data_IF_201545671836
#
_entry.id   IF_201545671836
#
_cell.length_a   1.000
_cell.length_b   1.000
_cell.length_c   1.000
_cell.angle_alpha   90.00
_cell.angle_beta   90.00
_cell.angle_gamma   90.00
#
_symmetry.space_group_name_H-M   'P 1'
#
loop_
_entity.id
_entity.type
_entity.pdbx_description
1 polymer ?
#
# COMPACT_ATOMS: atom_id res chain seq x y z
N UNK A 1 -20.12 -11.03 12.82
CA UNK A 1 -19.50 -10.56 12.05
C UNK A 1 -17.79 -11.71 11.65
N UNK A 2 -18.43 -12.23 10.54
CA UNK A 2 -17.08 -13.32 10.39
C UNK A 2 -17.35 -13.36 8.54
N UNK A 3 -17.41 -12.43 7.85
CA UNK A 3 -17.18 -12.73 6.02
C UNK A 3 -16.06 -12.30 5.52
N UNK A 4 -15.49 -11.04 6.40
CA UNK A 4 -14.02 -11.08 5.85
C UNK A 4 -12.38 -11.55 5.95
N UNK A 5 -13.18 -13.11 6.81
CA UNK A 5 -11.48 -13.84 6.99
C UNK A 5 -11.56 -14.75 6.11
N UNK A 6 -12.01 -15.02 4.82
CA UNK A 6 -12.29 -16.26 3.74
C UNK A 6 -11.75 -15.54 2.23
N UNK A 7 -10.99 -14.41 2.22
CA UNK A 7 -10.61 -13.99 0.75
C UNK A 7 -9.40 -13.46 0.80
N UNK A 8 -8.08 -14.36 1.65
CA UNK A 8 -6.89 -14.46 1.40
C UNK A 8 -6.34 -15.75 2.27
N UNK A 9 -6.68 -16.68 1.43
CA UNK A 9 -6.12 -17.65 1.46
C UNK A 9 -5.82 -18.11 0.22
N UNK A 10 -5.13 -17.62 -0.82
CA UNK A 10 -4.44 -18.36 -1.64
C UNK A 10 -3.70 -19.19 -1.37
N UNK A 11 -3.03 -20.11 -1.99
CA UNK A 11 -2.00 -21.42 -1.76
C UNK A 11 -1.17 -20.24 -2.38
N UNK A 12 0.00 -19.84 -1.95
CA UNK A 12 1.12 -19.93 -2.61
C UNK A 12 1.87 -20.96 -2.83
N UNK A 13 2.20 -21.12 -3.96
CA UNK A 13 2.96 -22.63 -4.67
C UNK A 13 4.18 -22.61 -3.97
N UNK A 14 4.57 -24.00 -3.30
CA UNK A 14 5.79 -24.32 -2.36
C UNK A 14 6.52 -24.55 -3.56
N UNK A 15 7.87 -24.02 -3.94
CA UNK A 15 9.38 -24.07 -4.80
C UNK A 15 9.77 -24.59 -3.89
N UNK A 16 9.44 -25.68 -2.88
CA UNK A 16 10.28 -26.97 -2.30
C UNK A 16 10.73 -28.15 -3.52
N UNK A 17 11.99 -27.37 -4.19
CA UNK A 17 12.80 -28.21 -5.32
C UNK A 17 13.91 -27.46 -5.25
N UNK A 18 14.65 -27.42 -4.20
CA UNK A 18 16.08 -27.81 -3.87
C UNK A 18 16.87 -28.26 -3.26
N UNK A 19 16.87 -30.06 -3.85
CA UNK A 19 17.52 -31.16 -2.98
C UNK A 19 18.85 -30.69 -2.88
N UNK A 20 18.96 -30.23 -2.11
CA UNK A 20 20.56 -30.32 -1.07
C UNK A 20 21.59 -31.75 -1.72
N UNK A 21 21.94 -32.67 -2.60
CA UNK A 21 22.33 -34.36 -2.27
C UNK A 21 23.04 -33.64 -1.37
N UNK A 22 23.32 -34.35 0.27
CA UNK A 22 23.52 -34.86 1.20
C UNK A 22 24.30 -35.96 0.85
N UNK A 23 25.18 -36.50 0.20
CA UNK A 23 26.18 -37.36 0.01
C UNK A 23 27.32 -37.69 -0.76
N UNK A 24 27.99 -36.89 -0.03
CA UNK A 24 29.69 -37.61 -0.28
C UNK A 24 30.56 -37.23 0.88
N UNK A 25 30.72 -38.22 1.67
CA UNK A 25 32.48 -38.18 1.99
C UNK A 25 33.09 -37.30 3.01
N UNK A 26 33.68 -38.13 3.80
CA UNK A 26 34.41 -37.57 4.76
C UNK A 26 35.67 -37.70 4.22
N UNK A 27 36.64 -36.86 4.30
CA UNK A 27 38.14 -37.06 3.94
C UNK A 27 38.55 -35.39 3.15
N UNK A 28 39.30 -34.71 3.54
CA UNK A 28 40.38 -33.91 3.53
C UNK A 28 39.70 -32.69 2.91
N UNK A 29 40.26 -31.81 3.54
CA UNK A 29 40.81 -30.02 3.43
C UNK A 29 39.62 -29.49 4.34
N UNK A 30 39.77 -28.62 5.26
CA UNK A 30 39.10 -27.90 5.98
C UNK A 30 39.55 -26.64 5.16
N UNK A 31 40.72 -26.49 4.29
CA UNK A 31 40.86 -25.21 4.02
C UNK A 31 40.28 -24.83 2.64
N UNK A 32 39.77 -25.78 1.92
CA UNK A 32 39.50 -25.80 1.03
C UNK A 32 37.60 -25.76 1.18
N UNK A 33 37.08 -26.27 2.44
CA UNK A 33 36.15 -25.77 2.09
C UNK A 33 35.61 -24.48 2.81
N UNK A 34 36.66 -23.86 3.83
CA UNK A 34 36.50 -22.29 3.81
C UNK A 34 36.74 -21.47 2.63
N UNK A 35 37.57 -21.53 2.07
CA UNK A 35 37.97 -20.99 0.26
C UNK A 35 36.00 -21.42 -0.08
N UNK A 36 35.46 -21.99 -0.61
CA UNK A 36 34.10 -22.21 -1.13
C UNK A 36 33.65 -22.43 -1.02
N UNK A 37 33.49 -21.59 0.89
CA UNK A 37 32.33 -20.49 1.36
C UNK A 37 32.29 -19.80 1.77
N UNK A 38 33.67 -19.14 1.70
CA UNK A 38 33.83 -17.90 1.40
C UNK A 38 33.60 -17.23 -0.39
N UNK A 39 34.23 -18.56 -1.08
CA UNK A 39 33.49 -17.44 -2.99
C UNK A 39 32.22 -17.74 -2.55
N UNK A 40 31.60 -18.54 -1.80
CA UNK A 40 29.64 -18.72 -1.90
C UNK A 40 29.21 -17.70 -1.58
N UNK A 41 30.20 -17.22 -0.33
CA UNK A 41 29.42 -15.93 0.06
C UNK A 41 29.81 -14.52 -0.49
N UNK A 42 31.03 -14.45 -1.25
CA UNK A 42 31.45 -13.49 -2.00
C UNK A 42 30.20 -13.38 -3.20
N UNK A 43 29.91 -14.65 -4.23
CA UNK A 43 29.59 -14.60 -4.93
C UNK A 43 27.86 -14.80 -4.97
N UNK A 44 27.36 -14.95 -3.40
CA UNK A 44 26.01 -14.25 -3.02
C UNK A 44 26.10 -12.88 -2.73
N UNK A 45 26.82 -12.49 -2.38
CA UNK A 45 26.73 -10.83 -1.88
C UNK A 45 27.05 -9.77 -3.43
N UNK A 46 27.71 -10.24 -4.14
CA UNK A 46 27.43 -9.83 -5.43
C UNK A 46 26.31 -9.64 -6.20
N UNK A 47 25.55 -11.42 -6.14
CA UNK A 47 24.31 -11.60 -6.63
C UNK A 47 23.16 -10.47 -6.04
N UNK A 48 23.05 -10.00 -4.28
CA UNK A 48 22.28 -9.18 -3.78
C UNK A 48 22.66 -7.90 -3.93
N UNK A 49 23.97 -7.94 -4.34
CA UNK A 49 24.19 -6.30 -4.51
C UNK A 49 23.34 -6.02 -6.47
N UNK A 50 23.65 -7.40 -7.11
CA UNK A 50 23.20 -6.45 -8.54
C UNK A 50 21.74 -6.71 -8.61
N UNK A 51 21.35 -7.48 -7.81
CA UNK A 51 20.05 -7.65 -8.01
C UNK A 51 18.69 -6.28 -6.97
N UNK A 52 19.39 -5.65 -6.40
CA UNK A 52 19.55 -4.34 -5.07
C UNK A 52 19.43 -3.11 -6.26
N UNK A 53 20.85 -3.07 -7.30
CA UNK A 53 21.08 -1.94 -8.14
C UNK A 53 19.83 -1.99 -9.42
N UNK A 54 19.18 -3.95 -9.91
CA UNK A 54 18.23 -3.58 -10.77
C UNK A 54 16.78 -3.21 -9.98
N UNK A 55 16.80 -3.86 -8.69
CA UNK A 55 15.72 -2.56 -8.26
C UNK A 55 15.50 -1.29 -8.31
N UNK A 56 16.92 -1.10 -7.82
CA UNK A 56 16.63 0.34 -7.82
C UNK A 56 16.82 1.03 -9.04
N UNK A 57 16.96 0.23 -10.15
CA UNK A 57 17.01 0.87 -11.77
C UNK A 57 15.43 1.11 -11.87
N UNK A 58 14.77 0.11 -11.88
CA UNK A 58 13.48 -0.61 -12.03
C UNK A 58 12.04 0.64 -11.32
N UNK A 59 12.76 0.32 -10.00
CA UNK A 59 11.23 1.11 -9.10
C UNK A 59 12.14 2.58 -8.54
N UNK A 60 13.41 2.63 -9.22
CA UNK A 60 14.51 3.93 -8.03
C UNK A 60 14.49 3.86 -6.80
N UNK A 61 15.14 4.84 -6.14
CA UNK A 61 15.61 5.03 -4.86
C UNK A 61 14.82 3.96 -3.47
N UNK A 62 15.04 4.11 -2.70
CA UNK A 62 14.09 3.78 -1.15
C UNK A 62 14.42 4.60 -0.29
N UNK A 63 12.87 4.94 -0.11
CA UNK A 63 13.18 5.69 1.01
C UNK A 63 13.60 5.64 1.67
N UNK A 64 13.68 4.75 2.15
CA UNK A 64 14.79 4.42 3.97
C UNK A 64 16.18 4.12 3.69
N UNK A 65 17.17 3.88 4.46
CA UNK A 65 18.53 3.99 4.12
C UNK A 65 18.64 2.84 4.05
N UNK A 66 19.36 1.40 3.98
CA UNK A 66 19.83 0.49 4.36
C UNK A 66 19.67 -0.50 5.33
N UNK A 67 20.12 0.60 6.53
CA UNK A 67 20.35 0.25 7.75
C UNK A 67 18.93 0.35 8.37
N UNK A 68 18.18 1.06 8.05
CA UNK A 68 16.27 0.96 8.32
C UNK A 68 15.61 -0.13 7.84
N UNK A 69 16.23 -0.38 6.45
CA UNK A 69 15.59 -1.43 5.50
C UNK A 69 15.63 -2.49 6.55
N UNK A 70 17.01 -2.78 6.87
CA UNK A 70 17.64 -4.24 7.46
C UNK A 70 16.86 -4.56 8.99
N UNK A 71 16.70 -3.48 9.70
CA UNK A 71 15.30 -3.24 10.89
C UNK A 71 14.27 -3.65 10.43
N UNK A 72 13.71 -3.49 9.33
CA UNK A 72 12.26 -3.10 8.88
C UNK A 72 12.38 -4.82 8.81
N UNK A 73 13.13 -5.56 7.61
CA UNK A 73 13.70 -6.53 7.38
C UNK A 73 13.47 -7.52 8.35
N UNK A 74 14.33 -7.13 9.57
CA UNK A 74 14.17 -8.37 10.53
C UNK A 74 13.02 -8.17 11.36
N UNK A 75 12.07 -7.12 11.61
CA UNK A 75 11.34 -7.40 12.39
C UNK A 75 9.95 -7.85 11.36
N UNK A 76 9.76 -8.15 10.11
CA UNK A 76 8.66 -8.23 9.49
C UNK A 76 8.70 -9.31 8.54
N UNK A 77 10.24 -9.85 8.47
CA UNK A 77 10.52 -10.99 7.26
C UNK A 77 10.83 -11.98 8.33
N UNK A 78 9.62 -12.47 8.75
CA UNK A 78 9.99 -13.64 9.90
C UNK A 78 9.66 -15.30 9.52
N UNK A 79 9.58 -16.05 9.99
CA UNK A 79 9.08 -17.29 9.34
C UNK A 79 9.40 -18.04 8.37
N UNK A 80 8.23 -18.15 6.99
CA UNK A 80 8.14 -18.43 5.69
C UNK A 80 8.80 -17.00 5.13
N UNK A 81 8.82 -15.75 5.57
CA UNK A 81 9.49 -15.20 5.04
C UNK A 81 10.62 -14.20 5.01
N UNK A 82 11.47 -15.53 5.70
CA UNK A 82 13.12 -15.39 6.17
C UNK A 82 13.58 -15.19 4.81
N UNK A 83 14.90 -14.08 4.66
CA UNK A 83 15.13 -13.98 3.13
C UNK A 83 14.60 -13.11 2.12
N UNK A 84 13.39 -12.59 2.82
CA UNK A 84 12.76 -11.66 1.67
C UNK A 84 13.48 -10.10 1.78
N UNK A 85 13.65 -9.68 1.02
CA UNK A 85 13.87 -7.86 1.50
C UNK A 85 12.31 -7.10 0.85
N UNK A 86 12.67 -5.95 1.24
CA UNK A 86 11.58 -5.00 1.23
C UNK A 86 12.38 -3.89 0.72
N UNK A 87 11.47 -3.06 -0.65
CA UNK A 87 11.61 -2.23 -1.10
C UNK A 87 10.84 -0.96 -1.50
N UNK A 88 10.72 -0.05 -0.59
CA UNK A 88 9.86 1.30 -0.18
C UNK A 88 10.44 2.29 -1.51
N UNK A 89 9.40 2.68 -2.23
CA UNK A 89 10.20 3.99 -3.35
C UNK A 89 8.62 4.90 -3.52
N UNK A 90 8.93 5.69 -3.76
CA UNK A 90 8.32 6.89 -4.80
C UNK A 90 8.45 6.72 -6.17
N UNK A 91 9.17 6.28 -7.16
CA UNK A 91 9.08 6.03 -8.36
C UNK A 91 9.95 6.62 -8.81
N UNK A 92 10.96 7.39 -8.07
CA UNK A 92 11.81 8.78 -8.31
C UNK A 92 13.45 8.24 -8.94
N UNK A 93 13.17 8.17 -10.21
CA UNK A 93 14.42 7.09 -11.68
C UNK A 93 15.37 8.50 -11.08
N UNK A 94 16.36 7.66 -10.33
CA UNK A 94 17.90 7.96 -10.39
C UNK A 94 18.37 8.94 -12.06
N UNK A 95 18.18 9.74 -12.01
CA UNK A 95 18.90 10.69 -13.30
C UNK A 95 20.10 10.84 -13.34
N UNK A 96 21.14 10.18 -14.78
CA UNK A 96 22.61 10.43 -14.96
C UNK A 96 23.14 8.63 -15.32
N UNK A 97 22.49 7.96 -14.77
CA UNK A 97 23.09 6.53 -14.94
C UNK A 97 22.65 6.14 -16.60
N UNK A 98 23.18 5.29 -16.76
CA UNK A 98 23.04 4.53 -18.46
C UNK A 98 22.09 3.88 -18.48
N UNK A 99 20.89 3.74 -18.85
CA UNK A 99 20.08 2.73 -18.40
C UNK A 99 19.99 1.41 -18.94
N UNK A 100 20.18 0.28 -18.08
CA UNK A 100 20.15 -0.67 -18.74
C UNK A 100 19.10 -0.92 -19.69
N UNK A 101 19.55 -1.91 -21.21
CA UNK A 101 18.27 -2.49 -21.53
C UNK A 101 16.91 -2.75 -21.41
N UNK A 102 17.35 -3.98 -19.91
CA UNK A 102 16.33 -4.64 -19.09
C UNK A 102 15.53 -3.67 -18.84
N UNK A 103 15.57 -2.38 -17.99
CA UNK A 103 15.21 -1.60 -17.20
C UNK A 103 14.70 -0.56 -18.19
N UNK A 104 14.76 -0.58 -19.43
CA UNK A 104 14.45 0.82 -20.30
C UNK A 104 13.24 -0.18 -21.58
N UNK A 105 13.60 -1.76 -21.05
CA UNK A 105 11.94 -2.21 -21.77
C UNK A 105 11.04 -2.08 -20.83
N UNK A 106 11.11 -2.36 -19.02
CA UNK A 106 10.10 -2.50 -18.06
C UNK A 106 9.57 -1.18 -18.25
N UNK A 107 10.17 0.19 -18.52
CA UNK A 107 9.48 1.37 -18.60
C UNK A 107 8.34 1.43 -19.72
N UNK A 108 9.21 0.85 -20.61
CA UNK A 108 8.70 0.87 -21.74
C UNK A 108 6.74 0.27 -21.73
N UNK A 109 6.90 -0.49 -21.62
CA UNK A 109 6.15 -1.55 -20.86
C UNK A 109 5.09 -0.73 -19.88
N UNK A 110 5.56 -0.37 -18.62
CA UNK A 110 4.57 0.76 -18.00
C UNK A 110 3.93 1.89 -18.20
N UNK A 111 5.09 2.72 -19.67
CA UNK A 111 4.54 3.78 -20.23
C UNK A 111 2.98 2.94 -20.97
N UNK A 112 3.66 1.93 -21.53
CA UNK A 112 1.84 1.45 -22.74
C UNK A 112 0.96 1.06 -21.20
N UNK A 113 1.13 0.30 -20.52
CA UNK A 113 -0.19 0.13 -19.07
C UNK A 113 -0.40 1.16 -18.97
N UNK A 114 0.05 2.22 -19.06
CA UNK A 114 -0.51 3.64 -17.85
C UNK A 114 -1.63 3.98 -19.12
N UNK A 115 -0.79 3.98 -20.33
CA UNK A 115 -1.61 4.43 -21.18
C UNK A 115 -2.88 3.53 -21.69
N UNK A 116 -3.07 2.44 -21.85
CA UNK A 116 -4.15 1.45 -21.53
C UNK A 116 -5.26 1.53 -20.64
N UNK A 117 -4.52 1.89 -19.37
CA UNK A 117 -5.40 2.05 -17.86
C UNK A 117 -6.30 3.41 -18.05
N UNK A 118 -5.43 4.16 -18.59
CA UNK A 118 -6.22 5.82 -18.79
C UNK A 118 -7.21 5.48 -20.14
N UNK A 119 -7.15 4.83 -21.18
CA UNK A 119 -8.12 5.01 -22.31
C UNK A 119 -8.73 3.65 -21.97
N UNK A 120 -8.81 2.78 -20.91
CA UNK A 120 -9.98 1.98 -20.50
C UNK A 120 -10.90 3.03 -19.63
N UNK A 121 -10.39 3.39 -19.23
CA UNK A 121 -10.77 4.62 -18.27
C UNK A 121 -11.97 5.80 -18.83
N UNK A 122 -11.13 6.37 -19.82
CA UNK A 122 -11.94 7.10 -20.30
C UNK A 122 -12.93 6.42 -20.90
N UNK A 123 -13.07 5.16 -22.14
CA UNK A 123 -14.38 4.76 -22.67
C UNK A 123 -15.32 4.29 -21.75
N UNK A 124 -14.88 4.16 -20.25
CA UNK A 124 -15.97 3.79 -19.18
C UNK A 124 -16.30 4.92 -18.38
N UNK A 125 -16.18 6.04 -18.66
CA UNK A 125 -15.86 7.17 -17.87
C UNK A 125 -17.30 7.28 -17.04
N UNK A 126 -18.50 7.13 -17.69
CA UNK A 126 -19.71 7.27 -17.22
C UNK A 126 -19.92 6.67 -16.13
N UNK A 127 -19.90 5.52 -16.78
CA UNK A 127 -20.38 4.21 -15.52
C UNK A 127 -19.03 3.99 -14.44
N UNK A 128 -17.80 4.56 -14.57
CA UNK A 128 -17.05 4.76 -13.28
C UNK A 128 -17.51 6.37 -12.74
N UNK A 129 -17.98 7.49 -13.01
CA UNK A 129 -18.26 8.18 -12.33
C UNK A 129 -19.89 8.44 -11.59
N UNK A 130 -20.71 7.46 -12.10
CA UNK A 130 -22.00 6.75 -11.64
C UNK A 130 -20.87 6.22 -10.40
N UNK A 131 -20.47 5.23 -10.25
CA UNK A 131 -20.01 4.19 -9.41
C UNK A 131 -19.46 4.88 -8.32
N UNK A 132 -18.53 6.31 -8.29
CA UNK A 132 -18.11 7.01 -7.82
C UNK A 132 -18.83 7.86 -6.66
N UNK A 133 -19.94 8.26 -7.47
CA UNK A 133 -21.27 9.10 -7.22
C UNK A 133 -22.11 8.07 -5.73
N UNK A 134 -21.99 6.78 -6.33
CA UNK A 134 -22.90 5.59 -5.85
C UNK A 134 -21.83 5.49 -4.47
N UNK A 135 -21.10 5.39 -4.42
CA UNK A 135 -19.83 4.92 -3.36
C UNK A 135 -19.35 6.54 -2.51
N UNK A 136 -19.48 7.31 -3.03
CA UNK A 136 -19.65 8.38 -2.25
C UNK A 136 -20.36 8.77 -1.01
N UNK A 137 -21.80 8.51 -1.88
CA UNK A 137 -22.67 8.50 -0.71
C UNK A 137 -23.13 7.43 0.22
N UNK A 138 -22.42 6.37 0.00
CA UNK A 138 -22.64 5.29 0.69
C UNK A 138 -21.80 5.40 1.97
N UNK A 139 -20.58 5.90 1.57
CA UNK A 139 -19.50 6.20 2.84
C UNK A 139 -20.09 6.92 3.43
N UNK A 140 -20.69 8.30 2.96
CA UNK A 140 -21.33 9.28 3.63
C UNK A 140 -22.38 9.13 4.79
N UNK A 141 -23.17 8.22 4.12
CA UNK A 141 -24.50 7.27 4.86
C UNK A 141 -23.57 6.36 6.34
N UNK A 142 -22.78 5.78 5.73
CA UNK A 142 -22.21 5.07 6.90
C UNK A 142 -21.48 5.74 8.06
N UNK A 143 -20.66 6.81 7.24
CA UNK A 143 -20.02 8.40 8.64
C UNK A 143 -21.35 8.94 9.02
N UNK A 144 -22.43 8.80 9.05
CA UNK A 144 -23.21 9.47 9.68
C UNK A 144 -23.95 8.70 10.54
N UNK A 145 -24.17 7.35 10.21
CA UNK A 145 -24.71 6.46 11.46
C UNK A 145 -23.40 6.09 12.68
N UNK A 146 -22.46 5.86 11.94
CA UNK A 146 -20.97 5.94 13.28
C UNK A 146 -20.86 7.42 14.02
N UNK A 147 -20.68 8.42 13.55
CA UNK A 147 -20.61 9.76 13.96
C UNK A 147 -22.24 10.07 14.82
N UNK A 148 -22.46 9.33 15.91
CA UNK A 148 -23.67 9.81 16.65
C UNK A 148 -22.91 11.20 17.29
N UNK A 149 -24.06 12.40 16.97
CA UNK A 149 -23.23 13.49 17.94
C UNK A 149 -22.84 13.56 19.05
N UNK A 150 -22.08 13.52 19.60
CA UNK A 150 -21.74 13.75 21.23
C UNK A 150 -22.57 14.93 21.20
N UNK A 151 -23.74 14.72 22.32
CA UNK A 151 -24.68 15.87 22.56
C UNK A 151 -23.85 16.46 23.72
N UNK A 152 -22.82 17.30 23.22
CA UNK A 152 -21.75 18.54 24.53
C UNK A 152 -22.90 19.45 25.42
N UNK A 153 -22.93 19.01 26.36
CA UNK A 153 -24.21 19.95 27.29
C UNK A 153 -23.26 21.62 26.86
N UNK A 154 -24.13 22.43 26.62
CA UNK A 154 -23.73 24.01 26.10
C UNK A 154 -24.77 25.16 26.67
N UNK A 155 -24.24 25.92 26.88
CA UNK A 155 -25.17 27.09 27.04
C UNK A 155 -25.95 27.48 26.03
N UNK A 156 -26.45 26.63 24.95
CA UNK A 156 -26.88 27.54 23.77
C UNK A 156 -26.91 26.39 22.88
N UNK A 157 -27.75 25.46 21.95
CA UNK A 157 -28.50 24.62 21.59
C UNK A 157 -29.87 24.02 21.54
N UNK A 158 -30.29 22.67 21.88
CA UNK A 158 -31.24 22.29 21.70
C UNK A 158 -31.23 21.92 23.44
N UNK A 159 -32.70 22.58 24.19
CA UNK A 159 -32.95 22.38 25.81
C UNK A 159 -32.86 20.83 26.15
N UNK A 160 -32.00 20.18 26.74
CA UNK A 160 -31.94 18.72 27.34
C UNK A 160 -33.09 19.36 28.65
N UNK A 161 -34.46 18.34 28.53
CA UNK A 161 -35.56 18.11 29.40
C UNK A 161 -35.16 17.74 30.55
N UNK A 162 -34.13 16.45 30.77
CA UNK A 162 -33.64 16.41 31.74
C UNK A 162 -32.84 16.43 32.46
N UNK A 163 -32.00 18.18 32.26
CA UNK A 163 -31.01 18.72 32.89
C UNK A 163 -31.63 20.35 33.19
N UNK A 164 -33.15 20.75 32.60
CA UNK A 164 -33.26 21.37 33.15
C UNK A 164 -33.69 22.69 34.38
N UNK A 165 -34.03 21.01 35.24
CA UNK A 165 -34.05 21.49 37.07
C UNK A 165 -32.27 22.18 37.02
N UNK A 166 -30.97 21.64 36.64
CA UNK A 166 -29.92 22.66 37.14
C UNK A 166 -30.08 24.33 37.33
N UNK A 167 -31.03 24.62 36.28
CA UNK A 167 -30.62 26.24 35.85
C UNK A 167 -31.59 26.66 37.19
N UNK A 168 -32.39 26.40 37.73
CA UNK A 168 -33.05 27.27 39.27
C UNK A 168 -32.50 26.62 40.03
N UNK A 169 -31.56 24.84 39.86
CA UNK A 169 -31.38 24.57 41.64
C UNK A 169 -29.53 25.14 41.92
N UNK A 170 -28.91 24.46 40.84
CA UNK A 170 -27.70 24.87 40.89
C UNK A 170 -27.22 26.32 40.04
N UNK A 171 -27.82 27.00 39.35
CA UNK A 171 -27.51 27.89 38.49
C UNK A 171 -26.47 27.85 37.66
N UNK A 172 -26.61 26.24 37.25
CA UNK A 172 -25.96 26.10 35.97
C UNK A 172 -26.38 26.60 34.65
N UNK A 173 -26.02 27.11 34.03
CA UNK A 173 -26.34 27.44 32.27
C UNK A 173 -26.30 26.63 31.17
N UNK A 174 -25.58 25.39 31.79
CA UNK A 174 -25.51 24.18 30.83
C UNK A 174 -26.44 23.18 30.76
N UNK A 175 -27.70 23.89 30.36
CA UNK A 175 -28.55 22.82 30.13
C UNK A 175 -29.31 22.71 28.88
N UNK A 176 -28.23 23.07 27.84
CA UNK A 176 -28.61 22.67 26.13
C UNK A 176 -27.70 22.05 26.04
N UNK A 177 -28.15 21.47 25.17
CA UNK A 177 -26.69 20.25 24.33
C UNK A 177 -26.80 20.85 22.39
N UNK A 178 -26.01 21.15 22.52
CA UNK A 178 -24.70 21.30 21.33
C UNK A 178 -24.30 19.79 20.93
N UNK A 179 -24.86 19.43 19.04
CA UNK A 179 -24.38 18.54 18.64
C UNK A 179 -22.66 19.76 18.07
N UNK A 180 -21.70 18.56 18.52
CA UNK A 180 -20.63 19.00 17.69
C UNK A 180 -20.36 18.27 16.43
N UNK A 181 -20.79 18.53 15.26
CA UNK A 181 -20.31 17.79 14.33
C UNK A 181 -19.15 17.64 13.99
N UNK A 182 -17.90 16.52 14.56
CA UNK A 182 -16.34 16.77 13.71
C UNK A 182 -16.64 16.35 12.84
N UNK A 183 -16.22 16.72 11.13
CA UNK A 183 -16.50 16.75 9.91
C UNK A 183 -14.98 16.18 9.56
N UNK A 184 -14.39 15.95 10.49
CA UNK A 184 -13.01 14.98 10.38
C UNK A 184 -13.43 13.46 10.31
N UNK A 185 -13.02 12.63 9.81
CA UNK A 185 -13.53 11.28 9.75
C UNK A 185 -12.65 11.13 10.78
N UNK A 186 -11.38 11.39 11.50
CA UNK A 186 -11.02 10.52 12.85
C UNK A 186 -9.75 9.14 12.28
N UNK A 187 -9.67 9.07 10.83
CA UNK A 187 -9.11 7.81 10.40
C UNK A 187 -8.65 8.43 9.12
N UNK A 188 -7.63 7.59 8.65
CA UNK A 188 -6.97 7.55 7.15
C UNK A 188 -7.24 5.79 6.77
N UNK A 189 -7.51 6.22 5.61
CA UNK A 189 -6.99 5.07 4.62
C UNK A 189 -6.31 4.73 3.52
N UNK A 190 -5.65 3.50 4.08
CA UNK A 190 -4.55 2.70 2.86
C UNK A 190 -4.77 1.73 1.60
N UNK A 191 -4.95 2.21 0.58
CA UNK A 191 -4.89 1.42 -0.69
C UNK A 191 -3.79 0.29 -1.19
N UNK A 192 -3.71 -0.73 -1.12
CA UNK A 192 -2.66 -1.49 -1.69
C UNK A 192 -2.98 -2.13 -2.94
N UNK A 193 -2.60 -2.05 -3.80
CA UNK A 193 -2.77 -2.36 -5.30
C UNK A 193 -2.23 -3.78 -5.80
N UNK A 194 -2.51 -4.62 -6.43
CA UNK A 194 -1.71 -5.83 -6.57
C UNK A 194 -1.26 -5.73 -7.82
N UNK A 195 0.19 -5.02 -7.77
CA UNK A 195 0.93 -4.92 -9.07
C UNK A 195 2.00 -5.88 -9.78
N UNK A 196 1.76 -6.92 -9.33
CA UNK A 196 2.32 -8.14 -9.20
C UNK A 196 2.23 -8.89 -11.23
N UNK A 197 2.58 -9.64 -11.72
CA UNK A 197 3.05 -9.88 -13.26
C UNK A 197 1.60 -11.04 -13.31
N UNK A 198 1.31 -12.05 -12.42
CA UNK A 198 -0.20 -12.36 -12.10
C UNK A 198 -1.33 -11.80 -12.88
N UNK A 199 -1.38 -10.64 -12.20
CA UNK A 199 -2.03 -9.45 -12.60
C UNK A 199 -2.49 -8.82 -14.24
N UNK A 200 -1.47 -9.13 -14.79
CA UNK A 200 -1.15 -8.37 -16.40
C UNK A 200 -2.55 -8.16 -17.08
N UNK A 201 -3.09 -9.55 -16.65
CA UNK A 201 -4.39 -9.69 -17.93
C UNK A 201 -5.55 -8.75 -16.76
N UNK A 202 -5.89 -8.30 -15.81
CA UNK A 202 -6.69 -7.34 -15.26
C UNK A 202 -6.22 -5.87 -14.49
N UNK A 203 -4.91 -5.54 -15.07
CA UNK A 203 -4.78 -4.12 -14.50
C UNK A 203 -5.43 -2.69 -15.11
N UNK A 204 -6.08 -2.54 -16.02
CA UNK A 204 -6.87 -1.88 -15.95
C UNK A 204 -7.96 -1.73 -15.38
N UNK A 205 -8.45 -3.12 -14.94
CA UNK A 205 -9.96 -3.11 -14.17
C UNK A 205 -9.35 -2.80 -12.36
N UNK A 206 -8.27 -2.77 -11.98
CA UNK A 206 -7.41 -2.94 -10.85
C UNK A 206 -7.45 -0.98 -10.93
N UNK A 207 -6.51 -1.23 -11.83
CA UNK A 207 -6.52 0.96 -11.76
C UNK A 207 -7.86 1.74 -11.52
N UNK A 208 -8.71 1.09 -12.81
CA UNK A 208 -10.44 1.50 -12.76
C UNK A 208 -10.79 1.43 -11.23
N UNK A 209 -10.80 0.49 -10.48
CA UNK A 209 -11.12 0.49 -8.93
C UNK A 209 -10.51 1.13 -8.16
N UNK A 210 -9.08 0.93 -8.07
CA UNK A 210 -8.54 1.78 -7.08
C UNK A 210 -8.40 3.30 -7.03
N UNK A 211 -9.11 3.98 -8.42
CA UNK A 211 -8.96 5.21 -8.74
C UNK A 211 -10.37 5.69 -8.02
N UNK A 212 -11.87 4.51 -8.46
CA UNK A 212 -12.88 5.04 -7.91
C UNK A 212 -12.77 4.76 -6.26
N UNK A 213 -12.35 3.71 -5.58
CA UNK A 213 -12.27 3.96 -4.33
C UNK A 213 -11.16 5.16 -4.30
N UNK A 214 -10.34 5.44 -4.12
CA UNK A 214 -9.87 6.90 -3.41
C UNK A 214 -10.33 7.80 -4.00
N UNK A 215 -10.66 8.28 -5.01
CA UNK A 215 -11.75 9.29 -5.43
C UNK A 215 -13.27 9.18 -4.49
N UNK A 216 -13.45 8.58 -4.39
CA UNK A 216 -14.63 8.71 -3.38
C UNK A 216 -14.67 9.12 -1.78
N UNK A 217 -13.55 8.02 -1.74
CA UNK A 217 -13.24 8.27 -0.15
C UNK A 217 -12.31 9.72 0.32
N UNK A 218 -11.35 10.22 -0.91
CA UNK A 218 -11.04 11.83 -0.93
C UNK A 218 -12.54 12.84 -0.87
N UNK A 219 -13.21 12.80 -1.97
CA UNK A 219 -14.60 13.22 -1.86
C UNK A 219 -15.57 13.81 -0.72
N UNK A 220 -15.01 12.24 -0.09
CA UNK A 220 -15.79 12.25 1.83
C UNK A 220 -15.06 12.66 2.76
N UNK A 221 -13.59 13.65 2.73
CA UNK A 221 -12.78 14.46 2.96
C UNK A 221 -12.27 13.39 4.26
N UNK A 222 -11.73 11.87 3.23
CA UNK A 222 -11.23 10.69 4.34
C UNK A 222 -9.86 10.84 3.49
N UNK A 223 -8.63 10.71 4.33
CA UNK A 223 -7.29 11.09 3.68
C UNK A 223 -6.55 9.49 3.24
N UNK A 224 -6.33 9.39 1.76
CA UNK A 224 -6.13 7.88 1.54
C UNK A 224 -4.47 8.00 0.84
N UNK A 225 -4.25 7.03 1.30
CA UNK A 225 -2.73 6.81 0.72
C UNK A 225 -3.01 5.79 -0.52
N UNK A 226 -2.09 5.71 -0.95
CA UNK A 226 -2.78 4.70 -2.10
C UNK A 226 -0.69 3.98 -2.51
N UNK A 227 -0.60 2.94 -2.49
CA UNK A 227 0.19 2.17 -2.70
C UNK A 227 0.10 0.99 -3.53
N UNK A 228 1.31 0.51 -4.86
CA UNK A 228 1.41 -0.74 -5.03
C UNK A 228 2.16 -2.00 -4.85
N UNK A 229 2.22 -2.78 -4.57
CA UNK A 229 3.07 -3.84 -4.42
C UNK A 229 3.57 -5.28 -5.73
N UNK A 230 4.95 -5.71 -5.63
CA UNK A 230 5.26 -6.33 -6.87
C UNK A 230 6.51 -6.66 -5.60
N UNK A 231 6.27 -8.04 -6.66
CA UNK A 231 7.63 -8.87 -6.01
C UNK A 231 8.55 -9.26 -7.09
N UNK A 232 9.94 -8.94 -6.83
CA UNK A 232 11.31 -8.79 -8.38
C UNK A 232 12.15 -9.21 -7.42
N UNK A 233 12.87 -10.62 -7.95
CA UNK A 233 14.24 -10.75 -7.81
C UNK A 233 14.39 -11.01 -6.14
N UNK A 234 13.43 -11.59 -5.55
CA UNK A 234 13.71 -11.76 -4.03
C UNK A 234 12.95 -10.37 -3.23
N UNK A 235 12.60 -9.40 -3.80
CA UNK A 235 12.41 -8.09 -3.37
C UNK A 235 11.06 -8.17 -3.83
N UNK A 236 10.27 -7.86 -2.44
CA UNK A 236 8.68 -7.09 -2.62
C UNK A 236 9.06 -5.46 -2.40
N UNK A 237 8.57 -4.87 -3.23
CA UNK A 237 8.55 -3.28 -3.95
C UNK A 237 6.95 -2.91 -3.49
N UNK A 238 7.22 -2.05 -2.66
CA UNK A 238 6.35 -0.72 -2.36
C UNK A 238 6.05 0.18 -2.63
N UNK A 239 5.52 0.64 -3.95
CA UNK A 239 5.19 2.21 -4.74
C UNK A 239 4.60 2.69 -4.15
N UNK A 240 4.85 4.06 -3.56
CA UNK A 240 3.72 4.82 -3.05
C UNK A 240 3.51 5.66 -4.64
N UNK A 241 2.42 5.60 -4.26
CA UNK A 241 1.64 6.13 -5.97
C UNK A 241 1.17 7.72 -5.41
N UNK A 242 0.61 7.83 -4.12
CA UNK A 242 -0.32 9.14 -3.74
C UNK A 242 -0.13 8.66 -1.98
N UNK A 243 0.43 10.07 -1.82
CA UNK A 243 0.53 9.90 -0.27
C UNK A 243 -1.22 10.52 0.45
N UNK A 244 -1.07 10.33 1.95
CA UNK A 244 -1.81 11.60 2.57
C UNK A 244 -2.13 12.71 2.13
N UNK A 245 -1.01 13.65 2.21
CA UNK A 245 -1.08 15.31 2.40
C UNK A 245 -1.05 15.45 1.16
N UNK A 246 -1.27 14.73 -0.30
CA UNK A 246 -1.57 15.03 -2.39
C UNK A 246 -2.77 15.17 -2.00
N UNK A 247 -3.26 16.33 -2.11
CA UNK A 247 -4.76 16.64 -3.13
C UNK A 247 -5.00 16.40 -4.41
N UNK A 248 -6.22 15.82 -5.26
CA UNK A 248 -6.25 15.52 -6.77
C UNK A 248 -5.17 14.89 -6.99
N UNK A 249 -4.49 13.93 -6.51
CA UNK A 249 -3.26 13.28 -7.09
C UNK A 249 -3.98 11.65 -7.71
N UNK A 250 -5.56 11.61 -7.05
CA UNK A 250 -5.68 10.39 -7.71
C UNK A 250 -5.53 9.83 -9.41
N UNK A 251 -5.00 10.54 -9.95
CA UNK A 251 -4.46 10.01 -11.67
C UNK A 251 -2.99 9.55 -11.54
N UNK A 252 -2.64 9.99 -10.50
CA UNK A 252 -1.26 8.91 -10.42
C UNK A 252 -1.23 6.99 -10.71
N UNK A 253 -3.05 6.71 -10.14
CA UNK A 253 -2.90 5.56 -9.98
C UNK A 253 -2.66 4.75 -10.98
N UNK A 254 -3.42 5.53 -12.57
CA UNK A 254 -2.98 4.90 -13.71
C UNK A 254 -1.79 4.53 -13.82
N UNK A 255 -0.63 5.18 -13.06
CA UNK A 255 0.36 4.52 -13.21
C UNK A 255 1.20 3.34 -12.15
N UNK A 256 0.23 2.56 -11.97
CA UNK A 256 0.41 1.86 -10.55
C UNK A 256 1.39 0.22 -11.32
N UNK A 257 1.76 0.06 -12.12
CA UNK A 257 2.46 -0.85 -12.77
C UNK A 257 3.64 -0.13 -12.83
#
# INVERSE_FOLDING_TARGET
>A
MPLLTKLFTTEMARTDDLAIDRSAAAGENGMVRASNALRAQLESGDRENEDRDYVEGCFGRSLYPPRELALIEQRLCTGNHLGCHLWFTRGETVQGKTMRADVQHLFDQAAEQAERNRADFLKNKDLYQSSILRLTEHIRKCMQVQQQPDAVSARQGHVDSQRIWRLPVLKDGKVFLRSEEENNPGFTVDLLLDGSASRLHCQETIAAQGYILARSLATCGIPVRVSSFCSLRGYTVVRILKDFSEKNAERKIFNYF
#
